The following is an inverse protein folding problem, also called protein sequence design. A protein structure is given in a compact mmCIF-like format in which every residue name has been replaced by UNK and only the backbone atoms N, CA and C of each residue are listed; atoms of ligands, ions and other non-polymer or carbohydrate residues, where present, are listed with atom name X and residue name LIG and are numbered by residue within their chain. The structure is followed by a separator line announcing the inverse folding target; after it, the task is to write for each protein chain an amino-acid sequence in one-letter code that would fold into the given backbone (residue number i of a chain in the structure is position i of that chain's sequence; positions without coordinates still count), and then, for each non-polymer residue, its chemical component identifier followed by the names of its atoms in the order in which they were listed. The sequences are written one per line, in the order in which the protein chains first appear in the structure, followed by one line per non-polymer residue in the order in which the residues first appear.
data_IF_649275437214
#
_entry.id   IF_649275437214
#
_cell.length_a   1.000
_cell.length_b   1.000
_cell.length_c   1.000
_cell.angle_alpha   90.00
_cell.angle_beta   90.00
_cell.angle_gamma   90.00
#
_symmetry.space_group_name_H-M   'P 1'
#
loop_
_entity.id
_entity.type
_entity.pdbx_description
1 polymer ?
#
# COMPACT_ATOMS: atom_id res chain seq x y z
N UNK A 1 -9.87 16.32 -5.10
CA UNK A 1 -9.64 14.77 -5.59
C UNK A 1 -8.66 14.56 -5.96
N UNK A 2 -8.21 14.94 -6.77
CA UNK A 2 -6.83 14.61 -7.70
C UNK A 2 -5.81 14.68 -6.96
N UNK A 3 -5.83 15.56 -5.99
CA UNK A 3 -5.08 15.86 -4.93
C UNK A 3 -4.43 14.06 -3.98
N UNK A 4 -5.97 14.10 -3.33
CA UNK A 4 -6.02 12.65 -2.65
C UNK A 4 -6.05 11.21 -3.67
N UNK A 5 -5.83 11.40 -5.04
CA UNK A 5 -5.68 10.15 -5.54
C UNK A 5 -3.71 10.42 -6.39
N UNK A 6 -3.41 12.08 -6.33
CA UNK A 6 -1.91 11.92 -6.35
C UNK A 6 -1.05 11.05 -5.05
N UNK A 7 -1.63 11.48 -3.91
CA UNK A 7 -1.04 11.56 -2.77
C UNK A 7 -1.18 9.94 -2.47
N UNK A 8 -2.41 9.52 -2.62
CA UNK A 8 -2.58 7.40 -2.45
C UNK A 8 -1.49 6.93 -3.48
N UNK A 9 -1.15 7.18 -4.62
CA UNK A 9 -0.68 6.85 -5.83
C UNK A 9 1.23 6.79 -4.81
N UNK A 10 1.08 8.10 -4.87
CA UNK A 10 2.92 8.16 -4.17
C UNK A 10 3.04 7.38 -3.52
N UNK A 11 2.22 7.61 -2.33
CA UNK A 11 2.51 6.40 -1.00
C UNK A 11 2.69 5.37 -1.43
N UNK A 12 2.06 5.10 -2.37
CA UNK A 12 1.95 3.42 -2.66
C UNK A 12 3.29 2.94 -3.05
N UNK A 13 3.73 3.68 -4.11
CA UNK A 13 4.74 3.67 -4.97
C UNK A 13 6.29 3.54 -4.13
N UNK A 14 5.99 4.65 -3.10
CA UNK A 14 7.10 4.61 -2.05
C UNK A 14 7.00 3.77 -1.26
N UNK A 15 5.86 3.04 -0.94
CA UNK A 15 6.17 1.64 0.49
C UNK A 15 6.41 0.46 -0.37
N UNK A 16 5.60 0.96 -1.44
CA UNK A 16 6.15 -0.76 -2.54
C UNK A 16 7.85 -0.25 -2.84
N UNK A 17 7.98 0.23 -3.21
CA UNK A 17 9.90 0.58 -3.44
C UNK A 17 10.83 0.25 -2.31
N UNK A 18 10.17 0.77 -1.17
CA UNK A 18 11.04 0.15 0.01
C UNK A 18 10.70 -0.87 0.76
N UNK A 19 9.38 -2.05 0.11
CA UNK A 19 9.43 -3.28 0.34
C UNK A 19 9.90 -3.93 -0.65
N UNK A 20 9.91 -3.80 -1.96
CA UNK A 20 11.39 -4.13 -2.85
C UNK A 20 12.29 -3.89 -2.26
N UNK A 21 12.70 -2.75 -1.56
CA UNK A 21 14.54 -2.60 -1.31
C UNK A 21 14.90 -3.46 -0.26
N UNK A 22 13.70 -3.97 0.37
CA UNK A 22 14.40 -5.01 1.34
C UNK A 22 14.85 -6.14 0.96
N UNK A 23 14.87 -6.28 -0.15
CA UNK A 23 15.14 -7.18 -0.76
C UNK A 23 17.00 -7.44 -0.81
N UNK A 24 17.63 -6.16 -0.91
CA UNK A 24 19.14 -5.85 -1.17
C UNK A 24 19.85 -6.01 0.16
N UNK A 25 18.81 -6.22 1.56
CA UNK A 25 19.19 -5.69 2.82
C UNK A 25 19.08 -6.88 3.53
N UNK A 26 18.28 -7.76 3.68
CA UNK A 26 17.07 -8.64 4.35
C UNK A 26 17.79 -10.21 3.20
N UNK A 27 18.10 -11.04 4.37
CA UNK A 27 18.01 -12.48 3.83
C UNK A 27 16.50 -12.94 3.27
N UNK A 28 16.86 -13.82 2.17
CA UNK A 28 15.69 -14.57 1.34
C UNK A 28 15.30 -15.29 1.57
N UNK A 29 13.84 -15.10 2.19
CA UNK A 29 13.28 -15.82 3.11
C UNK A 29 11.39 -16.25 2.69
N UNK A 30 10.73 -16.71 2.81
CA UNK A 30 9.49 -16.74 2.81
C UNK A 30 8.86 -15.60 3.15
N UNK A 31 9.09 -14.77 4.19
CA UNK A 31 8.73 -13.30 4.67
C UNK A 31 9.15 -12.64 3.56
N UNK A 32 10.50 -12.62 3.40
CA UNK A 32 11.10 -11.73 2.57
C UNK A 32 10.38 -11.11 0.89
N UNK A 33 10.07 -12.42 0.53
CA UNK A 33 8.92 -12.96 -0.98
C UNK A 33 8.48 -12.29 -0.83
N UNK A 34 6.99 -12.73 0.32
CA UNK A 34 5.54 -11.80 0.43
C UNK A 34 5.69 -10.52 0.70
N UNK A 35 7.01 -9.64 1.34
CA UNK A 35 6.82 -8.27 1.09
C UNK A 35 7.35 -7.99 0.02
N UNK A 36 7.94 -8.85 -1.11
CA UNK A 36 8.09 -8.32 -2.33
C UNK A 36 7.24 -8.39 -3.27
N UNK A 37 6.36 -9.16 -2.78
CA UNK A 37 5.55 -9.41 -3.71
C UNK A 37 4.21 -8.43 -3.54
N UNK A 38 3.65 -7.51 -1.87
CA UNK A 38 3.05 -6.83 -1.84
C UNK A 38 3.55 -5.69 -2.06
N UNK A 39 5.22 -5.51 -2.68
CA UNK A 39 6.09 -3.89 -3.03
C UNK A 39 5.28 -4.16 -4.56
N UNK A 40 5.78 -4.73 -5.20
CA UNK A 40 5.18 -5.31 -6.82
C UNK A 40 3.79 -4.89 -6.59
N UNK A 41 2.79 -5.53 -6.22
CA UNK A 41 1.50 -4.82 -6.21
C UNK A 41 1.43 -3.18 -5.97
N UNK A 42 2.00 -2.94 -5.04
CA UNK A 42 1.75 -1.59 -4.69
C UNK A 42 2.20 -1.06 -5.47
N UNK A 43 3.10 -1.16 -6.13
CA UNK A 43 3.94 -0.11 -7.45
C UNK A 43 2.61 -0.38 -8.20
N UNK A 44 2.34 -1.33 -8.88
CA UNK A 44 1.29 -1.58 -9.74
C UNK A 44 0.13 -0.53 -9.53
N UNK A 45 -0.68 -1.29 -8.62
CA UNK A 45 -1.50 -0.16 -7.77
C UNK A 45 -1.39 1.46 -7.62
N UNK A 46 -0.22 1.96 -7.66
CA UNK A 46 -0.03 3.29 -7.28
C UNK A 46 -0.10 4.21 -9.20
N UNK A 47 0.86 3.44 -10.17
CA UNK A 47 0.93 3.37 -11.61
C UNK A 47 -0.71 3.31 -12.10
N UNK A 48 -1.50 2.25 -11.81
CA UNK A 48 -2.96 2.54 -12.18
C UNK A 48 -3.83 3.83 -11.55
N UNK A 49 -3.71 4.19 -10.18
CA UNK A 49 -4.38 5.33 -9.82
C UNK A 49 -3.73 6.31 -10.09
N UNK A 50 -2.52 6.59 -10.73
CA UNK A 50 -2.65 7.79 -12.05
C UNK A 50 -2.85 7.89 -13.27
N UNK A 51 -3.46 6.79 -13.47
CA UNK A 51 -3.98 6.77 -14.98
C UNK A 51 -5.67 6.45 -14.49
N UNK A 52 -6.24 7.42 -13.05
CA UNK A 52 -7.38 7.20 -13.01
C UNK A 52 -7.98 5.61 -13.17
N UNK A 53 -8.28 4.56 -13.05
CA UNK A 53 -8.17 3.47 -13.32
C UNK A 53 -9.47 2.99 -11.80
N UNK A 54 -10.75 2.88 -12.29
CA UNK A 54 -11.65 2.50 -10.83
C UNK A 54 -11.13 1.55 -10.40
N UNK A 55 -10.70 0.49 -10.72
CA UNK A 55 -10.40 -1.15 -10.02
C UNK A 55 -9.43 -0.84 -8.79
N UNK A 56 -8.38 0.05 -9.77
CA UNK A 56 -7.02 0.51 -8.61
C UNK A 56 -7.38 1.01 -7.11
N UNK A 57 -8.64 1.71 -7.34
CA UNK A 57 -9.07 2.44 -6.06
C UNK A 57 -9.12 1.19 -5.15
N UNK A 58 -10.30 0.28 -5.74
CA UNK A 58 -10.68 -0.86 -4.87
C UNK A 58 -9.32 -1.86 -4.37
N UNK A 59 -8.51 -2.29 -5.70
CA UNK A 59 -7.16 -2.98 -5.14
C UNK A 59 -6.22 -1.85 -4.07
N UNK A 60 -6.75 -0.27 -4.27
CA UNK A 60 -5.65 0.20 -3.30
C UNK A 60 -6.30 0.24 -2.35
N UNK A 61 -7.44 -0.55 -1.52
CA UNK A 61 -7.91 -0.37 -0.26
C UNK A 61 -7.78 -1.68 0.28
N UNK A 62 -8.16 -2.62 -0.73
CA UNK A 62 -7.78 -4.18 -0.14
C UNK A 62 -6.43 -4.32 0.27
N UNK A 63 -5.79 -4.30 -1.01
CA UNK A 63 -4.31 -4.72 -0.83
C UNK A 63 -3.52 -4.42 0.57
N UNK A 64 -3.57 -3.15 0.37
CA UNK A 64 -2.90 -2.26 1.79
C UNK A 64 -3.65 -2.60 2.65
N UNK A 65 -4.96 -3.10 3.13
CA UNK A 65 -5.62 -3.67 4.02
C UNK A 65 -5.00 -5.07 4.73
N UNK A 66 -4.80 -5.69 3.78
CA UNK A 66 -4.62 -7.01 4.19
C UNK A 66 -2.83 -7.20 4.61
N UNK A 67 -2.44 -5.75 4.04
CA UNK A 67 -0.95 -5.72 3.98
C UNK A 67 -0.83 -4.65 5.51
N UNK A 68 -1.78 -4.27 5.70
CA UNK A 68 -1.91 -3.29 7.24
C UNK A 68 -2.14 -4.65 8.61
N UNK A 69 -2.91 -5.52 8.04
CA UNK A 69 -3.34 -6.38 9.04
C UNK A 69 -1.80 -7.58 9.34
N UNK A 70 -1.21 -7.67 8.32
CA UNK A 70 0.31 -8.78 8.47
C UNK A 70 0.56 -7.96 9.19
N UNK A 71 1.23 -6.83 9.00
CA UNK A 71 2.36 -5.88 9.57
C UNK A 71 1.61 -5.68 10.67
N UNK A 72 0.54 -5.29 11.30
CA UNK A 72 0.02 -5.12 12.78
C UNK A 72 0.38 -6.37 13.75
N UNK A 73 0.18 -7.88 13.08
CA UNK A 73 0.51 -8.70 13.48
C UNK A 73 1.91 -8.94 13.57
N UNK A 74 3.06 -8.50 13.03
CA UNK A 74 4.08 -8.95 12.73
C UNK A 74 5.03 -7.84 13.86
N UNK A 75 3.98 -6.81 14.32
CA UNK A 75 4.44 -5.83 15.24
C UNK A 75 4.53 -6.38 16.62
N UNK A 76 3.71 -7.45 16.80
CA UNK A 76 2.99 -8.03 18.17
C UNK A 76 4.73 -8.83 18.62
N UNK A 77 5.05 -9.73 17.73
CA UNK A 77 6.15 -10.19 17.82
C UNK A 77 7.26 -9.52 17.45
N UNK A 78 7.44 -8.80 16.61
CA UNK A 78 9.24 -7.99 16.41
C UNK A 78 8.85 -6.31 15.87
N UNK A 79 8.12 -6.00 16.59
CA UNK A 79 8.24 -4.43 16.68
C UNK A 79 9.25 -3.83 15.85
N UNK A 80 9.29 -2.76 15.18
CA UNK A 80 10.28 -2.17 14.17
C UNK A 80 9.48 -0.95 13.91
N UNK A 81 10.69 -0.02 13.68
CA UNK A 81 10.16 1.63 13.37
C UNK A 81 9.49 1.12 11.75
N UNK A 82 10.32 0.64 10.89
CA UNK A 82 9.68 0.42 9.60
C UNK A 82 8.81 0.44 9.17
N UNK A 83 8.36 -0.75 10.25
CA UNK A 83 6.87 -1.71 10.54
C UNK A 83 5.55 -0.68 11.15
N UNK A 84 6.18 0.15 11.24
CA UNK A 84 5.25 1.01 12.55
C UNK A 84 5.19 1.96 10.89
N UNK A 85 6.20 2.34 10.27
CA UNK A 85 6.11 3.41 9.06
C UNK A 85 5.46 3.23 7.93
N UNK A 86 5.50 1.77 7.65
CA UNK A 86 4.46 1.13 6.51
C UNK A 86 2.98 0.93 6.80
N UNK A 87 2.15 0.84 8.48
CA UNK A 87 1.45 0.38 8.97
C UNK A 87 0.63 2.09 8.85
N UNK A 88 1.30 3.09 8.95
CA UNK A 88 0.99 4.88 8.98
C UNK A 88 0.72 4.79 7.66
N UNK A 89 1.49 4.51 6.59
CA UNK A 89 1.63 5.09 4.87
C UNK A 89 0.32 3.69 4.62
N UNK A 90 -0.02 2.52 5.08
CA UNK A 90 -1.36 1.90 5.02
C UNK A 90 -2.60 2.76 5.57
N UNK A 91 -2.09 3.00 6.52
CA UNK A 91 -3.83 3.76 6.73
C UNK A 91 -4.08 5.08 6.12
N UNK A 92 -3.27 5.57 5.82
CA UNK A 92 -3.49 6.82 4.84
C UNK A 92 -4.22 6.53 3.27
N UNK A 93 -3.61 5.35 2.88
CA UNK A 93 -4.13 5.19 1.49
C UNK A 93 -5.06 3.82 1.59
N UNK A 94 -5.59 3.66 2.48
CA UNK A 94 -6.72 2.75 2.85
C UNK A 94 -8.13 3.89 2.54
N UNK A 95 -7.80 4.50 3.36
CA UNK A 95 -8.74 6.00 3.63
C UNK A 95 -8.56 6.90 2.79
N UNK A 96 -7.73 7.12 1.79
CA UNK A 96 -7.52 7.42 0.47
C UNK A 96 -8.55 7.08 -0.48
N UNK A 97 -8.26 5.62 -0.65
CA UNK A 97 -8.85 5.03 -1.08
C UNK A 97 -10.15 4.65 -1.28
N UNK A 98 -10.84 4.76 -0.16
CA UNK A 98 -11.87 4.75 0.54
C UNK A 98 -13.34 5.69 -0.36
N UNK A 99 -11.81 7.04 0.57
CA UNK A 99 -12.69 8.46 -0.04
C UNK A 99 -13.08 7.98 -1.33
N UNK A 100 -11.91 8.08 -2.44
CA UNK A 100 -12.29 8.22 -4.07
C UNK A 100 -13.20 6.88 -4.72
N UNK A 101 -13.39 6.14 -3.21
CA UNK A 101 -14.06 4.89 -4.32
C UNK A 101 -16.02 5.82 -3.64
N UNK A 102 -15.99 6.54 -2.58
CA UNK A 102 -17.17 6.83 -2.53
C UNK A 102 -17.91 7.94 -3.17
N UNK A 103 -16.42 9.08 -3.20
CA UNK A 103 -16.65 10.39 -4.34
C UNK A 103 -16.87 9.64 -5.76
N UNK A 104 -16.21 8.97 -6.11
CA UNK A 104 -16.44 8.45 -7.59
C UNK A 104 -18.43 7.91 -7.88
N UNK A 105 -18.84 7.04 -6.51
CA UNK A 105 -20.16 6.46 -6.41
C UNK A 105 -20.94 8.03 -6.67
N UNK A 106 -20.81 9.00 -6.11
CA UNK A 106 -21.41 9.71 -5.87
C UNK A 106 -21.68 10.79 -7.41
N UNK A 107 -20.46 10.51 -8.14
CA UNK A 107 -20.12 11.31 -8.94
C UNK A 107 -21.11 10.26 -10.32
N UNK A 108 -21.12 9.16 -10.10
CA UNK A 108 -21.61 7.90 -11.22
C UNK A 108 -23.26 8.34 -11.53
#
# INVERSE_FOLDING_TARGET
MNRIRYLAAGLLCLTGALHVAQLAVAKLDASVVITVLFGVAYLVIGFFLLRDNRPAYYLGAIIPLIGLALATLGMLTHPTLLAAIFIAIDVVVVLSCFYLILKSKRSA
#
